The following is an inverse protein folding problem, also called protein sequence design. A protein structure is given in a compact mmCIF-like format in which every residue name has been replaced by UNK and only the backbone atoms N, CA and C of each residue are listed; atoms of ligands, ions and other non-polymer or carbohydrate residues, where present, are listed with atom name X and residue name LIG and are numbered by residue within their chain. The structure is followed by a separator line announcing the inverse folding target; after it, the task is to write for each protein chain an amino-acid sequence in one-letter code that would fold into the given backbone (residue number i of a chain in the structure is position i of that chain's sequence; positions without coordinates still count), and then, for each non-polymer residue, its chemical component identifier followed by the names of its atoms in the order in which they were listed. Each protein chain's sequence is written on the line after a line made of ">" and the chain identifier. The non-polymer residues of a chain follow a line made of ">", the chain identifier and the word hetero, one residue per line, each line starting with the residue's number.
data_IF_501286492899
#
_entry.id   IF_501286492899
#
_cell.length_a   1.000
_cell.length_b   1.000
_cell.length_c   1.000
_cell.angle_alpha   90.00
_cell.angle_beta   90.00
_cell.angle_gamma   90.00
#
_symmetry.space_group_name_H-M   'P 1'
#
loop_
_entity.id
_entity.type
_entity.pdbx_description
1 polymer ?
#
# COMPACT_ATOMS: atom_id res chain seq x y z
N UNK A 1 13.37 -18.30 -3.02
CA UNK A 1 11.73 -17.67 -3.97
C UNK A 1 11.44 -16.41 -3.00
N UNK A 2 11.32 -15.18 -3.46
CA UNK A 2 10.98 -14.33 -2.43
C UNK A 2 9.47 -13.74 -2.46
N UNK A 3 8.96 -14.87 -2.94
CA UNK A 3 7.43 -14.36 -3.43
C UNK A 3 6.92 -15.12 -2.11
N UNK A 4 5.87 -13.91 -1.25
CA UNK A 4 4.95 -14.35 -0.53
C UNK A 4 3.80 -15.72 -0.39
N UNK A 5 4.20 -16.11 0.19
CA UNK A 5 3.27 -17.92 0.38
C UNK A 5 2.01 -17.76 1.42
N UNK A 6 1.10 -18.72 1.20
CA UNK A 6 0.52 -17.91 2.39
C UNK A 6 0.95 -19.43 3.36
N UNK A 7 1.23 -19.38 4.89
CA UNK A 7 1.71 -19.99 6.08
C UNK A 7 0.70 -20.15 6.91
N UNK A 8 -0.23 -20.76 7.03
CA UNK A 8 -1.57 -21.17 8.11
C UNK A 8 -2.13 -19.44 7.94
N UNK A 9 -2.35 -18.39 8.49
CA UNK A 9 -2.94 -17.32 8.88
C UNK A 9 -1.80 -15.96 8.62
N UNK A 10 -1.37 -16.49 7.93
CA UNK A 10 -0.45 -15.51 7.62
C UNK A 10 0.22 -15.09 5.96
N UNK A 11 0.81 -14.57 5.78
CA UNK A 11 1.35 -14.27 4.26
C UNK A 11 3.54 -14.24 4.75
N UNK A 12 3.82 -15.43 4.52
CA UNK A 12 5.26 -15.05 4.32
C UNK A 12 6.06 -15.33 3.48
N UNK A 13 7.55 -14.01 3.12
CA UNK A 13 7.86 -13.92 1.91
C UNK A 13 9.54 -14.08 2.66
N UNK A 14 10.86 -14.56 1.72
CA UNK A 14 12.14 -14.76 2.48
C UNK A 14 12.83 -13.48 1.44
N UNK A 15 13.17 -12.86 2.91
CA UNK A 15 14.71 -11.56 2.36
C UNK A 15 15.37 -12.61 3.16
N UNK A 16 16.29 -12.30 2.04
CA UNK A 16 18.32 -12.34 2.83
C UNK A 16 18.67 -11.37 3.76
N UNK A 17 19.52 -11.26 4.41
CA UNK A 17 20.16 -10.20 5.30
C UNK A 17 20.54 -9.10 4.39
N UNK A 18 21.10 -9.22 3.37
CA UNK A 18 21.84 -8.21 2.51
C UNK A 18 20.74 -7.33 1.77
N UNK A 19 19.60 -8.45 1.52
CA UNK A 19 18.18 -7.61 0.39
C UNK A 19 17.51 -6.90 1.98
N UNK A 20 17.29 -7.24 2.74
CA UNK A 20 17.14 -6.64 4.13
C UNK A 20 17.17 -5.26 4.48
N UNK A 21 18.72 -5.11 4.46
CA UNK A 21 19.55 -4.03 5.15
C UNK A 21 19.00 -2.92 3.47
N UNK A 22 19.12 -3.16 2.74
CA UNK A 22 19.52 -2.25 1.05
C UNK A 22 17.19 -1.85 1.34
N UNK A 23 16.71 -3.03 1.71
CA UNK A 23 15.71 -2.58 1.44
C UNK A 23 14.90 -1.25 2.61
N UNK A 24 15.56 -1.62 3.57
CA UNK A 24 15.53 -0.61 4.96
C UNK A 24 16.01 0.49 4.93
N UNK A 25 17.35 0.30 4.15
CA UNK A 25 18.05 1.91 3.82
C UNK A 25 16.48 2.91 2.67
N UNK A 26 16.60 1.60 1.95
CA UNK A 26 15.61 2.77 0.34
C UNK A 26 14.43 3.11 1.18
N UNK A 27 13.46 2.33 2.46
CA UNK A 27 12.45 3.01 3.04
C UNK A 27 12.13 3.96 3.46
N UNK A 28 13.59 3.94 4.45
CA UNK A 28 13.90 4.96 5.15
C UNK A 28 14.11 6.64 4.68
N UNK A 29 15.17 6.24 3.11
CA UNK A 29 14.96 7.37 2.10
C UNK A 29 13.62 8.09 1.84
N UNK A 30 12.83 7.25 1.71
CA UNK A 30 11.64 7.33 1.37
C UNK A 30 11.01 8.12 1.85
N UNK A 31 10.46 7.24 3.35
CA UNK A 31 10.47 8.09 4.62
C UNK A 31 10.53 9.70 4.26
N UNK A 32 12.02 9.61 4.84
CA UNK A 32 12.70 10.73 4.65
C UNK A 32 12.12 12.13 3.33
N UNK A 33 12.04 11.45 2.21
CA UNK A 33 11.14 11.84 1.33
C UNK A 33 10.22 12.75 1.76
N UNK A 34 9.28 11.90 2.34
CA UNK A 34 7.65 12.32 2.64
C UNK A 34 7.78 13.16 3.52
N UNK A 35 8.33 13.14 4.65
CA UNK A 35 8.78 13.50 5.79
C UNK A 35 9.42 14.93 5.79
N UNK A 36 10.15 15.35 4.55
CA UNK A 36 10.94 16.20 4.74
C UNK A 36 10.14 17.79 4.85
N UNK A 37 9.30 17.51 4.49
CA UNK A 37 8.15 18.90 4.25
C UNK A 37 7.08 19.61 5.71
N UNK A 38 7.21 18.19 6.28
CA UNK A 38 6.60 18.54 7.80
C UNK A 38 7.72 19.00 8.63
N UNK A 39 9.52 19.34 8.50
CA UNK A 39 10.49 19.46 9.07
C UNK A 39 10.62 21.27 8.80
N UNK A 40 10.34 21.39 6.91
CA UNK A 40 10.05 22.75 7.00
C UNK A 40 8.90 23.46 7.53
N UNK A 41 7.80 22.89 7.72
CA UNK A 41 6.94 23.99 8.46
C UNK A 41 6.89 23.66 10.07
N UNK A 42 7.64 23.04 10.77
CA UNK A 42 7.83 23.30 12.05
C UNK A 42 9.32 23.92 12.05
N UNK A 43 10.06 24.85 11.40
CA UNK A 43 11.30 25.23 11.27
C UNK A 43 10.59 27.16 11.42
N UNK A 44 9.49 27.62 11.40
CA UNK A 44 8.87 28.60 10.82
C UNK A 44 8.16 29.36 11.93
N UNK A 45 7.51 28.92 12.53
CA UNK A 45 7.22 29.12 14.51
C UNK A 45 7.96 28.31 15.97
N UNK A 46 7.78 28.66 16.75
CA UNK A 46 8.60 27.74 18.15
C UNK A 46 7.31 26.42 18.04
N UNK A 47 7.63 25.47 18.40
CA UNK A 47 6.54 24.33 18.50
C UNK A 47 5.47 24.47 19.17
N UNK A 48 5.08 25.37 19.83
CA UNK A 48 3.30 25.43 20.37
C UNK A 48 2.47 27.11 20.16
N UNK A 49 3.18 27.64 19.11
CA UNK A 49 1.99 28.56 18.81
C UNK A 49 1.04 28.15 17.69
N UNK A 50 -0.38 27.88 18.68
CA UNK A 50 -1.52 27.12 17.52
C UNK A 50 -2.61 28.28 16.37
N UNK A 51 -1.88 29.58 16.83
CA UNK A 51 -2.15 30.37 15.73
C UNK A 51 -1.50 30.52 15.02
N UNK A 52 -0.20 30.43 14.96
CA UNK A 52 0.91 29.71 13.39
C UNK A 52 0.37 28.61 13.19
N UNK A 53 0.01 27.74 13.76
CA UNK A 53 -0.37 26.70 12.56
C UNK A 53 -1.62 27.05 12.35
N UNK A 54 -2.67 27.88 12.52
CA UNK A 54 -3.82 27.91 11.65
C UNK A 54 -3.29 29.31 10.82
N UNK A 55 -2.81 30.20 10.42
CA UNK A 55 -1.85 30.76 9.43
C UNK A 55 -1.06 30.48 8.79
N UNK A 56 -0.47 29.17 9.10
CA UNK A 56 0.54 28.49 7.98
C UNK A 56 -0.49 27.54 7.25
N UNK A 57 -2.10 26.93 7.68
CA UNK A 57 -2.90 26.57 6.91
C UNK A 57 -3.35 27.32 6.07
N UNK A 58 -3.66 28.33 5.85
CA UNK A 58 -4.33 29.12 5.65
C UNK A 58 -3.29 29.63 4.13
N UNK A 59 -2.26 29.49 3.78
CA UNK A 59 -1.23 29.82 2.82
C UNK A 59 -1.45 28.72 2.20
N UNK A 60 -0.58 29.57 0.33
CA UNK A 60 -0.86 28.66 -0.50
C UNK A 60 0.38 27.49 -0.18
N UNK A 61 -0.04 26.05 -1.16
CA UNK A 61 0.59 25.03 -0.29
C UNK A 61 1.89 25.12 -1.98
N UNK A 62 3.21 25.53 -2.08
CA UNK A 62 3.70 25.37 -3.02
C UNK A 62 3.96 23.79 -4.09
N UNK A 63 3.85 23.40 -5.05
CA UNK A 63 4.07 21.70 -5.25
C UNK A 63 5.31 21.37 -5.26
N UNK A 64 5.82 19.84 -4.83
CA UNK A 64 6.64 19.34 -4.68
C UNK A 64 8.28 19.78 -5.49
N UNK A 65 9.24 19.88 -5.46
CA UNK A 65 9.70 20.14 -7.22
C UNK A 65 10.41 18.86 -7.14
N UNK A 66 10.67 17.73 -6.06
CA UNK A 66 10.87 16.55 -6.16
C UNK A 66 10.42 16.00 -7.31
N UNK A 67 10.48 15.64 -8.59
CA UNK A 67 9.85 14.91 -9.10
C UNK A 67 9.42 13.14 -8.63
N UNK A 68 10.24 12.31 -7.58
CA UNK A 68 9.49 11.17 -7.31
C UNK A 68 8.40 11.85 -5.99
N UNK A 69 9.07 12.49 -5.57
CA UNK A 69 7.84 13.04 -4.48
C UNK A 69 6.59 13.50 -5.51
N UNK A 70 6.50 14.46 -6.34
CA UNK A 70 5.47 14.44 -7.41
C UNK A 70 4.78 13.38 -7.64
N UNK A 71 5.17 11.61 -7.87
CA UNK A 71 4.66 11.33 -8.71
C UNK A 71 3.79 9.93 -7.45
N UNK A 72 3.94 10.72 -6.00
CA UNK A 72 3.66 10.01 -4.81
C UNK A 72 2.80 10.87 -4.25
N UNK A 73 2.57 12.55 -4.88
CA UNK A 73 1.73 13.00 -4.26
C UNK A 73 1.23 14.05 -5.99
N UNK A 74 0.83 13.56 -6.26
CA UNK A 74 0.41 14.36 -7.85
C UNK A 74 -0.71 15.20 -7.67
N UNK A 75 -0.73 16.28 -8.90
CA UNK A 75 -1.85 17.48 -8.55
C UNK A 75 -3.23 16.47 -8.91
N UNK A 76 -3.98 16.84 -7.93
CA UNK A 76 -5.54 16.51 -8.08
C UNK A 76 -6.11 16.85 -9.17
N UNK A 77 -5.67 18.16 -9.90
CA UNK A 77 -6.43 19.05 -10.92
C UNK A 77 -5.06 19.43 -12.11
N UNK A 78 -5.20 19.65 -13.20
CA UNK A 78 -4.87 20.25 -14.10
C UNK A 78 -4.54 22.06 -13.67
N UNK A 79 -5.87 22.33 -13.12
CA UNK A 79 -5.24 23.47 -12.58
C UNK A 79 -5.05 23.89 -11.77
N UNK A 80 -3.88 24.93 -11.67
CA UNK A 80 -3.11 25.38 -11.08
C UNK A 80 -3.72 25.60 -9.63
N UNK A 81 -4.67 26.69 -9.49
CA UNK A 81 -5.01 27.37 -8.52
C UNK A 81 -5.97 25.99 -7.51
N UNK A 82 -6.46 25.37 -8.15
CA UNK A 82 -7.72 24.17 -7.95
C UNK A 82 -6.58 22.97 -6.96
N UNK A 83 -5.36 22.66 -8.04
CA UNK A 83 -4.86 22.40 -7.47
C UNK A 83 -3.97 22.35 -6.16
N UNK A 84 -3.45 23.89 -6.03
CA UNK A 84 -2.63 24.32 -4.96
C UNK A 84 -4.21 24.57 -3.61
N UNK A 85 -5.17 24.53 -4.04
CA UNK A 85 -6.43 24.70 -2.79
C UNK A 85 -6.62 23.23 -2.41
N UNK A 86 -6.00 22.61 -3.36
CA UNK A 86 -6.03 20.45 -2.89
C UNK A 86 -5.28 20.33 -2.27
N UNK A 87 -4.16 20.86 -2.40
CA UNK A 87 -2.58 20.39 -1.64
C UNK A 87 -2.82 21.16 -0.38
N UNK A 88 -3.30 22.31 -0.34
CA UNK A 88 -3.24 22.90 0.98
C UNK A 88 -4.43 22.61 2.16
N UNK A 89 -5.69 21.69 1.50
CA UNK A 89 -6.51 21.33 2.36
C UNK A 89 -6.34 19.73 2.29
N UNK A 90 -4.99 18.78 1.79
CA UNK A 90 -4.93 17.48 1.84
C UNK A 90 -3.61 16.92 2.23
N UNK A 91 -2.63 17.50 1.80
CA UNK A 91 -1.25 16.53 1.03
C UNK A 91 -0.56 16.25 2.76
N UNK A 92 -0.85 17.38 3.91
CA UNK A 92 -0.48 16.96 5.17
C UNK A 92 -1.20 15.66 5.68
N UNK A 93 -2.31 15.02 5.50
CA UNK A 93 -3.13 14.12 5.88
C UNK A 93 -2.57 13.20 4.55
N UNK A 94 -2.55 13.49 3.48
CA UNK A 94 -1.83 12.47 2.65
C UNK A 94 -0.02 11.83 2.61
N UNK A 95 0.15 12.93 3.16
CA UNK A 95 1.85 12.35 3.73
C UNK A 95 1.89 11.64 5.01
N UNK A 96 0.57 12.06 5.72
CA UNK A 96 1.43 11.57 7.51
C UNK A 96 0.46 9.90 7.00
N UNK A 97 -0.58 9.34 6.24
CA UNK A 97 -1.43 8.29 6.00
C UNK A 97 -0.08 7.72 5.28
N UNK A 98 1.21 8.09 4.24
CA UNK A 98 1.89 7.53 3.12
C UNK A 98 2.90 7.32 4.39
N UNK A 99 3.19 7.88 5.11
CA UNK A 99 4.66 7.94 6.26
C UNK A 99 4.34 6.90 7.65
N UNK A 100 3.06 6.55 7.88
CA UNK A 100 2.50 5.81 8.33
C UNK A 100 2.67 4.31 7.84
N UNK A 101 2.37 4.57 7.03
CA UNK A 101 2.38 3.18 5.78
C UNK A 101 3.63 2.49 5.87
N UNK A 102 4.84 3.36 5.46
CA UNK A 102 6.26 3.26 5.08
C UNK A 102 6.83 3.19 6.37
N UNK A 103 5.95 3.32 6.92
CA UNK A 103 6.70 3.21 9.00
C UNK A 103 6.47 1.79 9.01
N UNK A 104 5.27 1.35 9.23
CA UNK A 104 4.76 -0.07 8.97
C UNK A 104 5.27 -0.89 8.30
N UNK A 105 5.80 -0.56 7.18
CA UNK A 105 6.92 -1.87 6.45
C UNK A 105 8.05 -1.78 6.60
N UNK A 106 8.58 -0.65 6.92
CA UNK A 106 10.13 -0.76 7.52
C UNK A 106 10.26 -1.50 8.82
N UNK A 107 9.02 -1.27 9.86
CA UNK A 107 8.91 -2.29 11.27
C UNK A 107 8.57 -4.13 10.75
N UNK A 108 8.07 -4.18 10.08
CA UNK A 108 7.54 -5.52 9.12
C UNK A 108 9.17 -5.92 8.86
N UNK A 109 10.15 -5.26 8.28
CA UNK A 109 11.18 -5.79 7.36
C UNK A 109 12.07 -5.30 8.47
N UNK A 110 11.99 -4.48 9.14
CA UNK A 110 13.28 -5.01 10.48
C UNK A 110 12.90 -5.86 11.46
N UNK A 111 11.63 -6.16 11.61
CA UNK A 111 11.50 -7.39 12.99
C UNK A 111 11.77 -8.43 11.74
N UNK A 112 11.78 -8.66 10.42
CA UNK A 112 11.53 -9.76 9.68
C UNK A 112 13.23 -10.75 9.91
N UNK A 113 13.16 -11.72 10.30
CA UNK A 113 14.40 -12.67 10.37
C UNK A 113 14.54 -12.82 8.75
N UNK A 114 14.79 -14.47 8.52
CA UNK A 114 14.82 -14.44 6.70
C UNK A 114 13.78 -14.46 6.24
N UNK A 115 12.40 -14.35 7.10
CA UNK A 115 10.97 -14.14 6.92
C UNK A 115 9.94 -12.82 7.25
N UNK A 116 10.11 -12.50 6.26
CA UNK A 116 8.75 -11.12 6.23
C UNK A 116 7.09 -11.97 6.46
N UNK A 117 6.67 -11.31 7.64
CA UNK A 117 5.24 -11.50 8.11
C UNK A 117 4.79 -10.55 7.77
N UNK A 118 3.72 -11.02 6.90
CA UNK A 118 2.32 -10.18 6.63
C UNK A 118 1.31 -10.76 7.57
N UNK A 119 0.11 -10.25 8.37
CA UNK A 119 -0.82 -11.03 8.23
C UNK A 119 -2.05 -10.51 7.18
N UNK A 120 -3.35 -10.75 7.04
CA UNK A 120 -3.88 -10.38 6.31
C UNK A 120 -4.64 -9.10 6.07
N UNK A 121 -5.27 -8.66 7.62
CA UNK A 121 -5.32 -7.51 7.83
C UNK A 121 -4.51 -6.33 7.49
N UNK A 122 -2.95 -6.04 7.39
CA UNK A 122 -1.84 -5.23 6.94
C UNK A 122 -1.99 -5.42 5.73
N UNK A 123 -2.07 -6.66 5.14
CA UNK A 123 -1.33 -6.36 3.34
C UNK A 123 -1.75 -5.40 2.58
N UNK A 124 -3.11 -4.89 2.30
CA UNK A 124 -3.50 -3.89 1.83
C UNK A 124 -2.75 -2.92 2.17
N UNK A 125 -2.25 -2.26 3.73
CA UNK A 125 -1.68 -1.41 4.14
C UNK A 125 0.15 -1.29 3.51
N UNK A 126 0.61 -2.67 3.67
CA UNK A 126 1.95 -2.99 3.07
C UNK A 126 1.97 -3.22 1.70
N UNK A 127 0.94 -3.59 0.86
CA UNK A 127 0.96 -3.60 -0.69
C UNK A 127 0.81 -1.19 -1.09
N UNK A 128 0.10 -0.65 -0.13
CA UNK A 128 0.64 0.51 -0.44
C UNK A 128 2.24 1.12 0.06
N UNK A 129 2.85 0.34 1.13
CA UNK A 129 3.92 1.41 1.18
C UNK A 129 4.87 0.71 0.20
N UNK A 130 4.99 -0.86 -0.33
CA UNK A 130 5.55 -1.47 -1.48
C UNK A 130 5.32 -0.28 -2.96
N UNK A 131 4.22 -0.16 -3.14
CA UNK A 131 4.13 0.54 -4.25
C UNK A 131 4.70 2.09 -4.12
N UNK A 132 4.40 2.73 -3.11
CA UNK A 132 5.18 3.84 -2.61
C UNK A 132 6.67 4.03 -2.42
N UNK A 133 7.44 2.79 -2.71
CA UNK A 133 8.58 2.90 -2.14
C UNK A 133 9.34 2.32 -3.68
N UNK A 134 8.18 1.71 -4.77
CA UNK A 134 8.35 0.93 -6.23
C UNK A 134 8.14 2.83 -6.88
N UNK A 135 7.40 3.30 -6.63
CA UNK A 135 7.25 4.39 -7.60
C UNK A 135 8.49 5.39 -7.28
N UNK A 136 8.94 5.80 -6.24
CA UNK A 136 10.41 6.89 -6.17
C UNK A 136 11.54 5.67 -6.88
N UNK A 137 11.28 4.45 -6.08
CA UNK A 137 13.20 3.86 -7.25
C UNK A 137 13.00 3.65 -8.71
N UNK A 138 11.08 3.41 -8.80
CA UNK A 138 11.57 3.72 -11.08
C UNK A 138 11.82 5.16 -10.86
N UNK A 139 11.55 6.52 -10.28
CA UNK A 139 11.78 7.56 -10.66
C UNK A 139 13.36 7.58 -10.59
N UNK A 140 13.91 7.12 -9.73
CA UNK A 140 15.60 7.44 -9.37
C UNK A 140 16.10 6.86 -10.72
N UNK A 141 15.40 5.79 -10.91
CA UNK A 141 16.04 4.69 -12.08
C UNK A 141 15.85 5.25 -13.33
N UNK A 142 15.21 5.71 -13.37
CA UNK A 142 14.72 7.04 -14.74
C UNK A 142 13.62 5.91 -15.60
N UNK A 143 12.67 4.67 -15.10
CA UNK A 143 12.30 3.64 -15.38
C UNK A 143 10.50 4.60 -16.32
N UNK A 144 11.02 4.66 -17.29
CA UNK A 144 9.53 5.76 -18.41
C UNK A 144 8.89 4.46 -18.73
N UNK A 145 8.87 3.28 -19.32
CA UNK A 145 7.93 2.71 -20.01
C UNK A 145 8.44 0.88 -19.48
N UNK A 146 7.78 0.01 -20.11
CA UNK A 146 7.35 -1.34 -18.79
C UNK A 146 8.74 -2.28 -19.98
N UNK A 147 9.29 -1.63 -20.95
CA UNK A 147 10.24 -2.38 -21.74
C UNK A 147 11.33 -1.91 -20.98
N UNK A 148 11.70 -1.36 -20.50
CA UNK A 148 12.96 -0.49 -19.46
C UNK A 148 13.06 -1.71 -18.00
N UNK A 149 11.67 -1.33 -17.60
CA UNK A 149 11.29 -2.48 -16.23
C UNK A 149 11.56 -3.81 -16.83
N UNK A 150 11.25 -4.44 -17.76
CA UNK A 150 11.39 -5.57 -18.39
C UNK A 150 13.23 -6.19 -18.53
N UNK A 151 13.71 -4.99 -19.14
CA UNK A 151 15.32 -5.18 -19.22
C UNK A 151 15.79 -5.12 -17.72
N UNK A 152 15.49 -4.34 -16.75
CA UNK A 152 15.55 -4.22 -15.46
C UNK A 152 15.42 -5.50 -14.47
N UNK A 153 14.30 -6.24 -14.89
CA UNK A 153 14.33 -7.84 -14.23
C UNK A 153 15.13 -8.80 -14.42
N UNK A 154 15.12 -8.89 -16.05
CA UNK A 154 16.17 -9.39 -16.79
C UNK A 154 18.03 -9.02 -16.35
N UNK A 155 18.24 -8.10 -16.41
CA UNK A 155 19.61 -8.10 -15.85
C UNK A 155 19.01 -8.48 -14.38
N UNK A 156 18.82 -8.31 -13.38
CA UNK A 156 19.03 -8.15 -11.86
C UNK A 156 18.53 -9.99 -12.06
N UNK A 157 17.51 -10.86 -12.60
CA UNK A 157 17.29 -11.84 -12.10
C UNK A 157 18.06 -12.81 -13.51
N UNK A 158 18.99 -12.56 -14.75
CA UNK A 158 19.54 -13.15 -15.21
C UNK A 158 20.72 -14.06 -15.40
N UNK A 159 21.20 -13.86 -13.79
CA UNK A 159 22.86 -13.87 -14.03
C UNK A 159 23.12 -14.78 -12.97
N UNK A 160 22.75 -16.00 -13.35
CA UNK A 160 23.23 -16.85 -13.29
C UNK A 160 24.00 -17.71 -14.58
N UNK A 161 23.95 -17.54 -15.69
CA UNK A 161 24.76 -17.37 -17.00
C UNK A 161 24.50 -16.34 -18.12
N UNK A 162 26.00 -15.69 -17.89
CA UNK A 162 25.50 -14.89 -19.26
C UNK A 162 27.06 -13.20 -18.76
N UNK A 163 28.12 -13.50 -19.37
CA UNK A 163 28.62 -12.22 -19.79
C UNK A 163 27.68 -11.30 -20.63
N UNK A 164 26.49 -10.78 -20.02
CA UNK A 164 25.58 -9.32 -20.48
C UNK A 164 25.90 -8.28 -20.52
N UNK A 165 26.86 -7.93 -20.97
CA UNK A 165 27.29 -5.99 -20.79
C UNK A 165 26.14 -4.92 -21.35
N UNK A 166 24.69 -5.41 -20.56
CA UNK A 166 23.92 -4.39 -20.53
C UNK A 166 24.92 -3.18 -19.91
N UNK A 167 25.40 -2.46 -20.03
CA UNK A 167 25.68 -1.05 -19.80
C UNK A 167 24.37 -0.21 -19.71
N UNK A 168 23.91 -0.22 -18.92
CA UNK A 168 22.54 1.16 -18.04
C UNK A 168 23.86 1.69 -17.84
N UNK A 169 24.25 3.12 -18.41
CA UNK A 169 25.17 3.66 -18.10
C UNK A 169 24.76 4.67 -18.72
N UNK A 170 24.60 5.56 -17.43
CA UNK A 170 24.70 7.01 -18.03
C UNK A 170 26.43 7.46 -18.03
N UNK A 171 27.13 7.77 -19.08
CA UNK A 171 28.44 8.19 -19.37
C UNK A 171 28.59 8.99 -18.69
N UNK A 172 29.60 8.84 -17.28
CA UNK A 172 29.91 9.76 -16.81
C UNK A 172 29.38 9.75 -14.97
N UNK A 173 29.59 8.94 -14.77
CA UNK A 173 28.51 8.40 -13.56
C UNK A 173 30.28 7.28 -12.66
N UNK A 174 30.75 8.41 -11.41
CA UNK A 174 31.44 8.09 -10.26
C UNK A 174 31.34 6.94 -10.11
N UNK A 175 32.03 5.82 -9.62
CA UNK A 175 31.60 4.22 -9.44
C UNK A 175 30.67 4.18 -7.73
N UNK A 176 30.51 5.28 -7.18
CA UNK A 176 29.47 5.00 -6.26
C UNK A 176 28.22 5.22 -6.56
N UNK A 177 27.85 6.26 -7.67
CA UNK A 177 26.84 6.05 -8.50
C UNK A 177 26.34 5.28 -9.39
N UNK A 178 26.99 3.89 -10.09
CA UNK A 178 26.87 3.10 -10.46
C UNK A 178 26.26 1.89 -9.52
N UNK A 179 26.92 1.96 -8.48
CA UNK A 179 26.72 0.77 -6.77
C UNK A 179 25.47 1.48 -6.81
N UNK A 180 24.84 2.64 -6.33
CA UNK A 180 23.77 2.93 -5.95
C UNK A 180 22.54 3.04 -6.84
N UNK A 181 22.56 2.72 -7.98
CA UNK A 181 21.92 2.49 -9.33
C UNK A 181 22.00 0.84 -9.15
N UNK A 182 22.62 0.52 -9.34
CA UNK A 182 22.61 -1.14 -9.26
C UNK A 182 21.78 -1.81 -7.76
N UNK A 183 22.26 -1.13 -6.93
CA UNK A 183 21.45 -1.26 -5.43
C UNK A 183 19.68 -0.92 -6.02
N UNK A 184 19.68 0.16 -6.34
CA UNK A 184 17.93 1.27 -6.42
C UNK A 184 17.72 -0.22 -7.23
N UNK A 185 18.08 -0.81 -8.45
CA UNK A 185 17.41 -1.71 -9.62
C UNK A 185 16.91 -3.03 -8.47
N UNK A 186 18.25 -3.69 -7.92
CA UNK A 186 17.51 -4.98 -7.29
C UNK A 186 16.51 -4.83 -6.28
N UNK A 187 16.47 -3.73 -5.47
CA UNK A 187 15.31 -3.27 -4.90
C UNK A 187 14.14 -3.43 -5.42
N UNK A 188 14.15 -2.29 -6.77
CA UNK A 188 12.90 -2.75 -7.43
C UNK A 188 12.70 -3.63 -7.70
N UNK A 189 13.35 -4.55 -8.14
CA UNK A 189 12.62 -5.88 -8.03
C UNK A 189 12.11 -6.71 -7.54
N UNK A 190 12.95 -6.95 -6.17
CA UNK A 190 12.37 -7.13 -5.11
C UNK A 190 10.88 -6.97 -4.58
N UNK A 191 10.87 -5.53 -4.47
CA UNK A 191 9.85 -4.99 -4.38
C UNK A 191 8.86 -5.42 -5.07
N UNK A 192 8.77 -5.44 -6.51
CA UNK A 192 7.69 -5.70 -7.40
C UNK A 192 7.53 -7.56 -7.38
N UNK A 193 8.42 -8.12 -7.06
CA UNK A 193 7.89 -9.51 -6.81
C UNK A 193 6.69 -9.78 -5.60
N UNK A 194 7.67 -9.20 -4.54
CA UNK A 194 6.39 -9.15 -3.12
C UNK A 194 5.52 -8.66 -3.86
N UNK A 195 5.42 -7.20 -4.09
CA UNK A 195 4.05 -6.78 -4.54
C UNK A 195 2.92 -7.61 -5.23
N UNK A 196 3.78 -8.11 -6.32
CA UNK A 196 2.95 -8.90 -7.11
C UNK A 196 2.10 -10.42 -6.44
N UNK A 197 3.20 -10.98 -5.78
CA UNK A 197 3.14 -12.10 -4.92
C UNK A 197 1.96 -11.88 -3.45
N UNK A 198 1.75 -10.77 -2.77
CA UNK A 198 1.04 -10.26 -1.83
C UNK A 198 -0.18 -10.28 -2.77
N UNK A 199 0.06 -9.19 -3.21
CA UNK A 199 -1.89 -8.79 -4.31
C UNK A 199 -2.10 -10.23 -4.62
N UNK A 200 -1.68 -10.94 -5.07
CA UNK A 200 -2.01 -12.44 -5.81
C UNK A 200 -2.71 -13.08 -4.70
N UNK A 201 -2.24 -13.35 -3.29
CA UNK A 201 -2.61 -13.59 -2.31
C UNK A 201 -3.97 -12.77 -1.77
N UNK A 202 -3.90 -11.83 -1.70
CA UNK A 202 -5.08 -10.80 -1.42
C UNK A 202 -6.31 -10.96 -1.74
N UNK A 203 -6.29 -11.18 -3.59
CA UNK A 203 -7.11 -11.66 -4.33
C UNK A 203 -8.00 -12.74 -4.28
N UNK A 204 -7.08 -13.77 -3.78
CA UNK A 204 -7.01 -15.45 -3.65
C UNK A 204 -7.95 -15.05 -2.59
N UNK A 205 -7.64 -14.65 -1.16
CA UNK A 205 -8.91 -14.17 -0.26
C UNK A 205 -9.85 -13.75 0.15
N UNK A 206 -10.31 -13.25 -1.17
CA UNK A 206 -11.69 -12.49 -1.32
C UNK A 206 -12.68 -13.63 -1.22
N UNK A 207 -13.81 -13.50 -0.87
CA UNK A 207 -15.30 -14.32 -0.67
C UNK A 207 -15.34 -14.17 -2.49
N UNK A 208 -15.76 -15.61 -3.13
CA UNK A 208 -16.54 -15.30 -4.12
C UNK A 208 -17.30 -14.52 -3.88
N UNK A 209 -18.07 -13.95 -5.37
CA UNK A 209 -19.42 -13.05 -4.77
C UNK A 209 -20.94 -13.48 -5.50
N UNK A 210 -20.69 -15.25 -5.53
CA UNK A 210 -21.76 -16.04 -6.07
C UNK A 210 -22.48 -16.75 -5.34
N UNK A 211 -22.75 -15.83 -3.71
CA UNK A 211 -23.62 -16.75 -2.89
C UNK A 211 -24.97 -16.23 -2.79
N UNK A 212 -25.60 -14.96 -3.88
CA UNK A 212 -26.64 -14.33 -3.46
C UNK A 212 -27.66 -14.88 -4.42
N UNK A 213 -28.00 -15.39 -5.05
CA UNK A 213 -29.08 -15.75 -6.36
C UNK A 213 -29.90 -17.13 -6.42
N UNK A 214 -29.59 -17.66 -5.34
CA UNK A 214 -30.34 -18.80 -4.68
C UNK A 214 -31.47 -18.35 -3.40
N UNK A 215 -32.56 -17.74 -3.69
CA UNK A 215 -33.32 -17.27 -2.70
C UNK A 215 -34.73 -16.95 -3.28
N UNK A 216 -35.34 -17.27 -4.45
CA UNK A 216 -36.12 -17.49 -4.89
C UNK A 216 -37.14 -18.50 -5.94
N UNK A 217 -37.03 -19.73 -4.97
CA UNK A 217 -38.05 -20.71 -5.67
C UNK A 217 -39.04 -20.97 -4.44
N UNK A 218 -39.90 -20.77 -4.32
CA UNK A 218 -41.42 -21.24 -4.17
C UNK A 218 -42.08 -20.43 -3.23
N UNK A 219 -43.42 -19.72 -4.32
CA UNK A 219 -44.49 -19.15 -3.90
C UNK A 219 -45.41 -19.01 -5.13
N UNK A 220 -45.94 -20.36 -5.33
CA UNK A 220 -47.28 -20.33 -6.34
C UNK A 220 -48.48 -20.12 -6.10
N UNK A 221 -48.99 -18.97 -6.75
CA UNK A 221 -50.41 -18.72 -5.86
C UNK A 221 -51.20 -19.36 -6.44
N UNK A 222 -52.35 -19.56 -6.18
CA UNK A 222 -53.69 -19.70 -6.45
C UNK A 222 -53.94 -21.49 -6.72
N UNK A 223 -54.68 -21.99 -5.39
CA UNK A 223 -56.11 -22.91 -5.55
C UNK A 223 -56.50 -22.68 -4.32
N UNK A 224 -57.57 -21.94 -4.69
CA UNK A 224 -58.76 -21.63 -3.60
C UNK A 224 -59.72 -22.88 -3.89
N UNK A 225 -60.47 -22.87 -2.73
CA UNK A 225 -61.54 -24.37 -2.40
C UNK A 225 -61.99 -24.85 -0.97
N UNK A 226 -62.97 -23.96 -0.20
CA UNK A 226 -63.97 -24.10 0.84
C UNK A 226 -64.22 -25.59 1.33
N UNK A 227 -64.42 -25.67 2.95
CA UNK A 227 -65.43 -25.64 3.78
C UNK A 227 -65.13 -26.75 4.90
N UNK A 228 -65.52 -26.20 6.12
CA UNK A 228 -66.14 -25.74 6.87
C UNK A 228 -65.68 -26.94 8.51
N UNK A 229 -66.15 -26.47 9.58
CA UNK A 229 -66.65 -26.82 11.04
C UNK A 229 -65.68 -27.35 11.99
N UNK A 230 -65.46 -27.20 13.14
CA UNK A 230 -65.73 -26.51 14.27
C UNK A 230 -64.94 -26.82 15.58
N UNK A 231 -65.19 -25.57 16.97
CA UNK A 231 -64.43 -25.52 17.76
C UNK A 231 -63.95 -25.54 19.18
N UNK A 232 -63.25 -25.12 19.94
CA UNK A 232 -63.11 -25.42 21.21
C UNK A 232 -61.80 -25.50 21.34
N UNK A 233 -61.13 -25.09 22.85
CA UNK A 233 -61.60 -23.84 23.99
C UNK A 233 -60.14 -23.41 24.32
N UNK A 234 -60.72 -22.44 24.90
CA UNK A 234 -60.12 -21.51 26.00
C UNK A 234 -58.79 -22.02 26.87
N UNK A 235 -57.34 -21.05 27.13
CA UNK A 235 -56.98 -21.35 28.15
C UNK A 235 -55.73 -20.17 28.31
N UNK A 236 -56.57 -19.07 28.61
CA UNK A 236 -55.54 -18.10 28.94
C UNK A 236 -54.56 -17.79 30.64
N UNK A 237 -53.26 -18.07 30.87
CA UNK A 237 -53.17 -17.09 32.25
C UNK A 237 -51.24 -17.48 32.48
N UNK A 238 -50.73 -16.11 31.95
CA UNK A 238 -49.72 -15.61 32.37
C UNK A 238 -48.99 -15.53 33.86
N UNK A 239 -47.59 -15.23 34.42
CA UNK A 239 -46.50 -15.95 35.12
C UNK A 239 -46.95 -15.51 36.87
N UNK A 240 -45.65 -16.01 37.39
CA UNK A 240 -44.29 -14.88 37.65
C UNK A 240 -43.24 -15.65 37.65
N UNK A 241 -42.10 -14.92 37.28
CA UNK A 241 -40.66 -14.82 38.34
C UNK A 241 -40.01 -15.59 39.12
N UNK A 242 -38.87 -15.69 39.50
CA UNK A 242 -37.51 -15.20 39.32
C UNK A 242 -36.41 -16.47 39.72
N UNK A 243 -35.04 -16.16 38.52
CA UNK A 243 -34.34 -16.65 38.78
C UNK A 243 -33.37 -16.85 39.90
N UNK A 244 -32.28 -17.56 40.43
CA UNK A 244 -31.01 -17.87 40.99
C UNK A 244 -30.12 -17.42 40.48
#
# INVERSE_FOLDING_TARGET
>A
MRTFVREGAAYVARLEAPERAVLLDVVDDVVALVGARAAHRTHGSGPDDPLAAVQMATLPLPAPTDPALLRLLPPASPDPEVAAEFRRLTEVDLRRSKSDQLLRLRACVDAAGPDLVVVPSEAPRIAAALTDVRLVTSERLGLRSDAEADALYRLVLGDEDGEGDVSVHGEGLDEEREQAHRLLGTVYVILSVLQESLVGLMLAGLPDDDADDEADDGADPDADGDARDTPGATGATEPPTTPR
#
